data_IF_510450942035
#
_entry.id   IF_510450942035
#
_cell.length_a   1.000
_cell.length_b   1.000
_cell.length_c   1.000
_cell.angle_alpha   90.00
_cell.angle_beta   90.00
_cell.angle_gamma   90.00
#
_symmetry.space_group_name_H-M   'P 1'
#
loop_
_entity.id
_entity.type
_entity.pdbx_description
1 polymer ?
#
# COMPACT_ATOMS: atom_id res chain seq x y z
N UNK A 1 -25.93 37.39 -25.24
CA UNK A 1 -26.19 36.11 -24.27
C UNK A 1 -25.73 34.74 -24.59
N UNK A 2 -25.75 34.26 -25.79
CA UNK A 2 -25.46 33.14 -26.59
C UNK A 2 -23.50 32.59 -26.04
N UNK A 3 -23.10 33.94 -25.93
CA UNK A 3 -21.81 33.47 -25.59
C UNK A 3 -21.57 33.44 -24.46
N UNK A 4 -22.05 33.88 -23.47
CA UNK A 4 -21.67 33.71 -22.33
C UNK A 4 -22.17 32.68 -21.73
N UNK A 5 -23.70 31.78 -22.20
CA UNK A 5 -24.05 30.76 -22.04
C UNK A 5 -22.66 29.42 -22.26
N UNK A 6 -22.47 29.92 -23.62
CA UNK A 6 -21.06 28.88 -24.26
C UNK A 6 -20.04 28.68 -23.19
N UNK A 7 -19.62 30.12 -22.44
CA UNK A 7 -18.32 30.14 -21.84
C UNK A 7 -18.70 29.30 -20.61
N UNK A 8 -19.82 29.41 -20.07
CA UNK A 8 -19.98 28.45 -18.93
C UNK A 8 -20.13 27.10 -18.93
N UNK A 9 -20.56 26.61 -20.13
CA UNK A 9 -20.47 25.26 -20.07
C UNK A 9 -18.88 24.81 -20.02
N UNK A 10 -17.78 25.51 -21.09
CA UNK A 10 -17.01 25.03 -21.09
C UNK A 10 -16.22 24.81 -19.29
N UNK A 11 -16.50 26.35 -18.80
CA UNK A 11 -15.96 25.73 -17.23
C UNK A 11 -16.39 25.01 -16.63
N UNK A 12 -17.88 24.47 -16.52
CA UNK A 12 -18.19 22.97 -16.36
C UNK A 12 -18.06 22.23 -16.59
N UNK A 13 -17.28 22.27 -18.07
CA UNK A 13 -16.75 20.57 -18.43
C UNK A 13 -15.67 20.34 -17.50
N UNK A 14 -14.54 21.03 -17.48
CA UNK A 14 -13.38 21.30 -16.98
C UNK A 14 -13.32 20.91 -15.40
N UNK A 15 -14.25 21.44 -15.05
CA UNK A 15 -14.14 20.91 -13.40
C UNK A 15 -14.50 19.49 -12.99
N UNK A 16 -15.39 19.12 -14.17
CA UNK A 16 -15.76 17.86 -14.24
C UNK A 16 -14.72 17.25 -14.29
N UNK A 17 -13.92 17.59 -15.42
CA UNK A 17 -12.48 16.54 -15.54
C UNK A 17 -11.62 16.15 -14.87
N UNK A 18 -11.27 17.79 -13.73
CA UNK A 18 -10.72 17.79 -12.74
C UNK A 18 -10.80 16.82 -11.73
N UNK A 19 -12.16 17.15 -11.72
CA UNK A 19 -12.91 16.10 -10.08
C UNK A 19 -12.55 14.23 -10.35
N UNK A 20 -12.79 14.38 -11.61
CA UNK A 20 -12.76 12.73 -11.90
C UNK A 20 -11.31 12.61 -11.82
N UNK A 21 -10.17 13.13 -12.25
CA UNK A 21 -8.74 13.16 -12.23
C UNK A 21 -8.20 13.19 -10.22
N UNK A 22 -9.23 13.51 -9.65
CA UNK A 22 -8.46 14.04 -8.13
C UNK A 22 -9.44 12.69 -7.49
N UNK A 23 -10.06 11.74 -8.02
CA UNK A 23 -10.88 10.60 -7.74
C UNK A 23 -9.77 9.39 -7.77
N UNK A 24 -8.87 9.17 -8.40
CA UNK A 24 -7.84 8.25 -8.42
C UNK A 24 -7.14 7.98 -7.17
N UNK A 25 -7.76 6.60 -6.70
CA UNK A 25 -6.83 6.10 -5.48
C UNK A 25 -5.49 6.21 -5.70
N UNK A 26 -4.59 6.78 -5.04
CA UNK A 26 -3.35 5.66 -4.59
C UNK A 26 -3.19 4.51 -3.88
N UNK A 27 -3.08 3.57 -4.90
CA UNK A 27 -2.58 2.10 -4.05
C UNK A 27 -1.25 1.86 -3.66
N UNK A 28 -1.47 1.28 -2.25
CA UNK A 28 -0.15 1.25 -1.52
C UNK A 28 0.11 -0.32 -1.41
N UNK A 29 0.96 -0.93 -1.52
CA UNK A 29 1.00 -2.43 -1.34
C UNK A 29 2.27 -2.38 -0.11
N UNK A 30 1.53 -2.91 1.10
CA UNK A 30 2.64 -3.32 2.54
C UNK A 30 3.14 -4.69 2.14
N UNK A 31 4.14 -5.03 2.26
CA UNK A 31 4.99 -6.32 2.08
C UNK A 31 5.62 -6.98 3.51
N UNK A 32 4.84 -7.21 4.55
CA UNK A 32 5.50 -8.10 5.69
C UNK A 32 6.42 -8.72 5.21
N UNK A 33 7.84 -8.73 5.29
CA UNK A 33 9.06 -9.65 5.40
C UNK A 33 8.40 -10.88 5.54
N UNK A 34 9.24 -12.03 5.07
CA UNK A 34 9.03 -13.71 5.47
C UNK A 34 7.65 -14.11 5.96
N UNK A 35 7.81 -14.54 6.77
CA UNK A 35 6.18 -15.27 7.31
C UNK A 35 6.33 -17.33 7.34
N UNK A 36 5.56 -17.40 8.36
CA UNK A 36 5.33 -19.02 8.42
C UNK A 36 6.50 -19.83 8.44
N UNK A 37 6.61 -20.75 7.57
CA UNK A 37 8.00 -21.40 7.37
C UNK A 37 9.22 -20.73 7.42
N UNK A 38 9.63 -19.42 6.86
CA UNK A 38 10.61 -18.38 6.51
C UNK A 38 10.60 -17.60 8.11
N UNK A 39 11.30 -17.90 8.87
CA UNK A 39 11.26 -16.98 9.81
C UNK A 39 11.84 -15.67 10.29
N UNK A 40 12.75 -15.41 8.74
CA UNK A 40 13.26 -14.42 8.53
C UNK A 40 14.92 -14.56 9.84
N UNK A 41 15.18 -13.78 10.39
CA UNK A 41 16.51 -13.32 11.48
C UNK A 41 15.81 -14.35 12.72
N UNK A 42 15.98 -15.43 13.68
CA UNK A 42 15.77 -15.66 14.69
C UNK A 42 16.84 -15.13 15.80
N UNK A 43 16.12 -14.38 16.96
CA UNK A 43 16.73 -13.75 18.09
C UNK A 43 16.30 -14.74 19.59
N UNK A 44 16.52 -14.54 20.59
CA UNK A 44 16.56 -15.19 21.99
C UNK A 44 15.23 -15.04 22.09
N UNK A 45 13.99 -14.18 21.41
CA UNK A 45 12.75 -13.69 22.42
C UNK A 45 12.04 -13.47 21.68
N UNK A 46 12.14 -13.23 19.75
CA UNK A 46 11.94 -12.90 18.93
C UNK A 46 12.23 -13.35 17.57
N UNK A 47 11.38 -13.19 16.11
CA UNK A 47 11.26 -13.85 15.32
C UNK A 47 10.75 -12.36 14.15
N UNK A 48 11.69 -12.49 13.57
CA UNK A 48 12.01 -11.20 12.21
C UNK A 48 10.39 -11.28 11.72
N UNK A 49 10.00 -12.37 11.29
CA UNK A 49 8.44 -12.38 10.65
C UNK A 49 8.07 -12.07 11.24
N UNK A 50 7.73 -11.85 12.56
CA UNK A 50 6.78 -11.71 13.67
C UNK A 50 6.89 -10.12 13.92
N UNK A 51 8.19 -9.77 13.88
CA UNK A 51 8.01 -7.96 14.76
C UNK A 51 7.58 -7.43 13.01
N UNK A 52 8.64 -7.85 11.40
CA UNK A 52 7.29 -7.26 10.46
C UNK A 52 6.07 -7.49 10.10
N UNK A 53 5.44 -8.60 10.23
CA UNK A 53 3.80 -8.08 10.58
C UNK A 53 3.40 -7.36 10.91
N UNK A 54 3.82 -7.05 12.60
CA UNK A 54 3.36 -5.92 13.70
C UNK A 54 3.65 -4.99 13.30
N UNK A 55 4.68 -4.59 12.50
CA UNK A 55 5.45 -3.09 12.11
C UNK A 55 4.32 -2.78 10.78
N UNK A 56 4.35 -3.52 9.81
CA UNK A 56 3.47 -3.55 8.54
C UNK A 56 2.33 -3.26 8.70
N UNK A 57 1.47 -4.05 9.82
CA UNK A 57 -0.19 -3.69 9.72
C UNK A 57 -0.17 -2.15 11.15
N UNK A 58 0.46 -2.02 11.83
CA UNK A 58 0.53 -0.73 12.66
C UNK A 58 0.81 0.28 11.49
N UNK A 59 1.25 0.52 10.49
CA UNK A 59 1.46 1.27 9.43
C UNK A 59 0.45 1.32 8.80
N UNK A 60 0.36 0.27 8.43
CA UNK A 60 -1.04 -0.07 7.29
C UNK A 60 -2.23 0.84 7.67
N UNK A 61 -2.59 0.59 9.33
CA UNK A 61 -3.62 1.34 10.24
C UNK A 61 -3.09 2.77 9.82
N UNK A 62 -1.77 3.10 10.26
CA UNK A 62 -1.70 4.67 10.18
C UNK A 62 -2.29 5.42 9.16
N UNK A 63 -1.85 4.66 8.15
CA UNK A 63 -2.08 5.14 6.47
C UNK A 63 -3.59 4.96 6.49
N UNK A 64 -4.20 4.42 6.76
CA UNK A 64 -5.68 3.96 6.70
C UNK A 64 -6.70 5.29 7.17
N UNK A 65 -6.03 5.68 8.47
CA UNK A 65 -6.74 7.10 9.59
C UNK A 65 -6.42 8.00 8.67
N UNK A 66 -5.14 8.27 8.78
CA UNK A 66 -4.88 9.71 8.42
C UNK A 66 -4.74 10.19 6.86
N UNK A 67 -4.68 8.89 5.62
CA UNK A 67 -4.76 8.79 4.62
C UNK A 67 -5.96 8.43 3.59
N UNK A 68 -7.20 8.45 3.88
CA UNK A 68 -8.44 8.40 3.10
C UNK A 68 -8.41 7.52 1.88
N UNK A 69 -7.94 8.39 1.58
CA UNK A 69 -7.52 8.35 -0.51
C UNK A 69 -6.20 7.59 -0.82
N UNK A 70 -5.94 6.76 0.24
CA UNK A 70 -4.90 5.62 -0.27
C UNK A 70 -5.73 4.53 0.23
N UNK A 71 -5.63 3.41 -1.06
CA UNK A 71 -5.75 2.23 -0.92
C UNK A 71 -4.82 1.57 -0.30
N UNK A 72 -4.86 1.07 0.98
CA UNK A 72 -3.61 -0.28 1.23
C UNK A 72 -4.01 -1.71 0.97
N UNK A 73 -2.68 -2.31 0.70
CA UNK A 73 -3.20 -3.50 0.41
C UNK A 73 -1.77 -4.61 1.14
N UNK A 74 -2.21 -5.43 1.71
CA UNK A 74 -1.05 -6.47 1.95
C UNK A 74 -0.59 -7.78 1.43
N UNK A 75 0.44 -8.21 0.83
CA UNK A 75 0.85 -8.97 0.83
C UNK A 75 0.47 -10.39 1.53
N UNK A 76 0.51 -10.35 3.07
CA UNK A 76 -0.07 -11.26 3.51
C UNK A 76 -0.56 -9.98 5.01
N UNK A 77 -1.43 -10.65 5.78
CA UNK A 77 -1.47 -9.60 7.50
C UNK A 77 -1.46 -10.87 8.73
N UNK A 78 -0.96 -12.35 8.46
CA UNK A 78 -1.22 -13.07 9.34
C UNK A 78 0.00 -14.17 9.16
N UNK A 79 0.61 -14.88 10.11
CA UNK A 79 2.06 -15.84 9.51
C UNK A 79 1.74 -16.88 8.79
N UNK A 80 1.83 -16.64 7.76
CA UNK A 80 1.78 -17.46 6.73
C UNK A 80 3.12 -17.17 5.60
N UNK A 81 3.38 -17.76 4.93
CA UNK A 81 4.95 -18.24 4.29
C UNK A 81 4.04 -17.33 2.52
N UNK A 82 4.64 -16.50 2.17
CA UNK A 82 4.55 -16.09 0.81
C UNK A 82 5.89 -15.80 0.07
N UNK A 83 5.54 -16.49 -1.37
CA UNK A 83 6.94 -16.47 -1.82
C UNK A 83 7.63 -14.88 -2.18
N UNK A 84 8.70 -14.51 -2.70
CA UNK A 84 9.26 -13.73 -3.47
C UNK A 84 8.11 -13.23 -4.44
N UNK A 85 8.04 -13.94 -5.67
CA UNK A 85 7.22 -13.96 -6.90
C UNK A 85 5.85 -13.49 -6.43
N UNK A 86 5.39 -14.14 -5.48
CA UNK A 86 3.93 -14.05 -5.41
C UNK A 86 4.01 -12.54 -4.64
N UNK A 87 4.46 -11.71 -3.79
CA UNK A 87 5.04 -10.47 -3.12
C UNK A 87 5.00 -9.69 -4.30
N UNK A 88 5.83 -10.03 -5.31
CA UNK A 88 5.59 -8.73 -6.73
C UNK A 88 4.37 -9.15 -7.60
N UNK A 89 3.54 -10.08 -7.12
CA UNK A 89 2.67 -10.65 -8.48
C UNK A 89 1.18 -9.62 -7.78
N UNK A 90 1.83 -9.68 -6.45
CA UNK A 90 0.29 -8.77 -5.61
C UNK A 90 0.52 -7.17 -6.10
N UNK A 91 1.52 -6.79 -5.99
CA UNK A 91 2.06 -5.28 -6.45
C UNK A 91 1.62 -4.97 -7.96
N UNK A 92 1.94 -6.04 -8.65
CA UNK A 92 1.66 -5.90 -10.23
C UNK A 92 -0.17 -5.68 -10.35
N UNK A 93 -0.36 -7.06 -9.94
CA UNK A 93 -2.44 -7.67 -10.57
C UNK A 93 -3.05 -5.80 -9.60
N UNK A 94 -2.45 -5.50 -8.96
CA UNK A 94 -3.17 -4.10 -7.75
C UNK A 94 -2.35 -3.00 -8.64
N UNK A 95 -1.83 -2.76 -9.30
CA UNK A 95 -1.08 -1.55 -10.44
C UNK A 95 -0.72 -0.77 -9.35
N UNK A 96 0.20 -1.30 -8.28
CA UNK A 96 0.66 -0.59 -7.11
C UNK A 96 1.23 0.83 -7.20
N UNK A 97 1.43 1.53 -7.23
CA UNK A 97 1.92 2.97 -7.17
C UNK A 97 2.94 2.94 -5.98
N UNK A 98 3.20 2.21 -4.89
CA UNK A 98 4.22 2.64 -4.20
C UNK A 98 4.02 0.90 -3.69
N UNK A 99 5.45 0.43 -3.57
CA UNK A 99 5.49 -1.04 -2.81
C UNK A 99 5.93 -1.09 -1.39
N UNK A 100 5.95 -1.27 -0.35
CA UNK A 100 6.96 -1.04 0.74
C UNK A 100 7.10 -2.38 1.31
N UNK A 101 8.75 -3.14 1.47
CA UNK A 101 8.11 -4.16 2.11
C UNK A 101 9.39 -3.61 3.46
N UNK A 102 8.70 -5.03 4.27
CA UNK A 102 9.38 -4.39 5.92
C UNK A 102 10.04 -5.26 6.29
N UNK A 103 11.03 -4.97 6.66
CA UNK A 103 12.22 -5.97 7.37
C UNK A 103 12.94 -5.12 8.47
N UNK A 104 13.40 -6.56 9.74
CA UNK A 104 14.26 -5.93 10.72
C UNK A 104 15.70 -5.97 10.18
N UNK A 105 15.34 -7.29 9.88
CA UNK A 105 17.21 -8.12 10.05
C UNK A 105 17.68 -7.89 11.10
N UNK A 106 18.88 -8.92 11.90
CA UNK A 106 19.49 -9.07 12.49
C UNK A 106 20.63 -8.66 12.34
N UNK A 107 21.52 -8.05 13.16
CA UNK A 107 23.25 -7.77 13.02
C UNK A 107 24.04 -9.03 13.56
N UNK A 108 25.01 -9.18 12.33
CA UNK A 108 26.00 -10.37 12.85
C UNK A 108 26.39 -10.00 13.97
N UNK A 109 26.66 -11.33 15.02
CA UNK A 109 26.93 -10.97 16.63
C UNK A 109 28.37 -10.76 16.35
#
# INVERSE_FOLDING_TARGET
MLKKRFFFFIITSLFAVSMMAANKAFTLVIDPGHGGKDTGAAGAFSKEKDINLTVALAFGKYVERNCPEVKVIYTRKTDVFISLIERANTANRNKADLFISVHTNALPA
#
